data_IF_585851327573
#
_entry.id   IF_585851327573
#
_cell.length_a   1.000
_cell.length_b   1.000
_cell.length_c   1.000
_cell.angle_alpha   90.00
_cell.angle_beta   90.00
_cell.angle_gamma   90.00
#
_symmetry.space_group_name_H-M   'P 1'
#
loop_
_entity.id
_entity.type
_entity.pdbx_description
1 polymer ?
#
# COMPACT_ATOMS: atom_id res chain seq x y z
N UNK A 1 7.45 18.02 12.07
CA UNK A 1 7.65 16.87 12.49
C UNK A 1 7.49 15.94 11.51
N UNK A 2 8.18 14.94 11.13
CA UNK A 2 8.51 14.02 10.23
C UNK A 2 7.51 12.58 10.38
N UNK A 3 5.92 12.88 10.08
CA UNK A 3 5.10 11.53 10.49
C UNK A 3 4.93 10.41 9.41
N UNK A 4 5.34 9.74 9.26
CA UNK A 4 5.29 8.22 8.30
C UNK A 4 3.83 7.68 9.24
N UNK A 5 2.80 7.16 8.12
CA UNK A 5 1.85 7.10 8.55
C UNK A 5 1.49 5.36 7.86
N UNK A 6 1.46 4.90 8.89
CA UNK A 6 1.15 3.14 8.42
C UNK A 6 -0.59 2.51 8.43
N UNK A 7 -0.62 1.99 7.52
CA UNK A 7 -1.74 1.57 7.41
C UNK A 7 -2.14 0.18 7.15
N UNK A 8 -2.68 -1.34 7.97
CA UNK A 8 -2.63 -2.68 6.92
C UNK A 8 -3.96 -2.17 7.33
N UNK A 9 -4.48 -3.47 6.37
CA UNK A 9 -5.78 -4.20 5.92
C UNK A 9 -7.06 -2.69 5.51
N UNK A 10 -7.81 -2.96 6.89
CA UNK A 10 -8.30 -1.98 7.05
C UNK A 10 -7.82 -0.63 7.39
N UNK A 11 -7.38 -0.54 8.15
CA UNK A 11 -5.89 0.55 8.35
C UNK A 11 -5.53 1.49 7.10
N UNK A 12 -5.42 0.82 6.16
CA UNK A 12 -5.03 1.53 5.37
C UNK A 12 -5.95 2.36 4.23
N UNK A 13 -7.17 1.64 4.21
CA UNK A 13 -8.23 2.40 4.07
C UNK A 13 -8.24 3.92 4.84
N UNK A 14 -7.86 3.85 6.39
CA UNK A 14 -7.88 4.98 6.77
C UNK A 14 -7.08 6.10 6.78
N UNK A 15 -5.83 4.99 6.65
CA UNK A 15 -4.36 5.49 6.75
C UNK A 15 -4.80 6.56 5.13
N UNK A 16 -4.88 6.31 4.19
CA UNK A 16 -5.46 7.06 2.89
C UNK A 16 -6.42 8.27 3.03
N UNK A 17 -7.26 7.76 4.00
CA UNK A 17 -8.37 8.86 4.29
C UNK A 17 -7.83 10.11 4.72
N UNK A 18 -6.86 9.47 6.04
CA UNK A 18 -5.88 10.98 6.81
C UNK A 18 -5.03 11.79 6.01
N UNK A 19 -4.49 10.66 5.01
CA UNK A 19 -3.69 11.34 4.01
C UNK A 19 -4.25 12.41 2.76
N UNK A 20 -5.17 12.05 3.12
CA UNK A 20 -5.98 13.07 2.13
C UNK A 20 -6.70 14.70 2.97
N UNK A 21 -6.34 15.02 3.97
CA UNK A 21 -6.45 16.01 5.19
C UNK A 21 -5.33 16.15 5.79
N UNK A 22 -3.99 16.03 5.53
CA UNK A 22 -2.83 15.89 6.66
C UNK A 22 -1.97 15.31 5.37
N UNK A 23 -0.83 16.17 5.74
CA UNK A 23 0.58 15.80 4.95
C UNK A 23 1.65 15.16 5.31
N UNK A 24 1.60 13.81 6.05
CA UNK A 24 3.13 12.92 6.33
C UNK A 24 3.52 12.88 5.87
N UNK A 25 5.21 12.87 6.11
CA UNK A 25 6.53 12.83 5.35
C UNK A 25 5.97 11.48 4.07
N UNK A 26 5.60 10.44 4.58
CA UNK A 26 4.79 8.85 3.58
C UNK A 26 3.91 8.65 4.25
N UNK A 27 3.47 7.43 3.38
CA UNK A 27 2.33 6.57 3.61
C UNK A 27 2.73 5.35 3.01
N UNK A 28 2.32 4.25 4.75
CA UNK A 28 2.78 2.99 3.59
C UNK A 28 1.59 2.22 4.24
N UNK A 29 1.23 1.24 3.32
CA UNK A 29 -0.03 0.42 2.92
C UNK A 29 0.51 -1.15 3.08
N UNK A 30 -0.19 -1.79 4.01
CA UNK A 30 0.05 -3.15 3.57
C UNK A 30 -1.15 -3.95 3.57
N UNK A 31 -1.16 -4.88 2.80
CA UNK A 31 -2.30 -5.78 2.53
C UNK A 31 -3.54 -4.93 2.42
N UNK A 32 -4.03 -4.27 1.48
CA UNK A 32 -5.03 -2.95 1.51
C UNK A 32 -6.16 -3.35 0.52
N UNK A 33 -7.30 -3.04 0.85
CA UNK A 33 -8.06 -2.94 -0.60
C UNK A 33 -8.41 -2.07 -1.23
N UNK A 34 -9.13 -2.06 -2.43
CA UNK A 34 -9.15 -0.88 -3.23
C UNK A 34 -10.23 -0.43 -2.83
N UNK A 35 -11.85 -1.39 -2.05
CA UNK A 35 -12.75 -0.25 -1.13
C UNK A 35 -13.13 -1.86 -0.54
N UNK A 36 -13.80 -1.90 0.81
CA UNK A 36 -14.39 -2.79 1.33
C UNK A 36 -16.01 -2.72 0.52
N UNK A 37 -16.45 -2.48 -0.58
CA UNK A 37 -17.26 -2.84 -1.14
C UNK A 37 -16.55 -4.01 -2.10
N UNK A 38 -15.84 -3.53 -2.77
CA UNK A 38 -15.10 -4.72 -4.13
C UNK A 38 -15.06 -5.89 -2.99
N UNK A 39 -14.43 -5.74 -1.88
CA UNK A 39 -14.10 -7.27 -1.37
C UNK A 39 -14.91 -7.96 -0.96
N UNK A 40 -16.05 -7.39 0.06
CA UNK A 40 -17.43 -7.86 0.17
C UNK A 40 -18.15 -8.46 -1.23
N UNK A 41 -18.03 -7.98 -1.95
CA UNK A 41 -18.96 -8.95 -3.47
C UNK A 41 -17.98 -9.56 -4.27
N UNK A 42 -16.78 -9.58 -3.80
CA UNK A 42 -15.98 -10.83 -3.89
C UNK A 42 -16.21 -12.28 -3.43
N UNK A 43 -16.47 -11.84 -1.89
CA UNK A 43 -16.83 -12.82 -0.82
C UNK A 43 -18.21 -13.12 -0.71
N UNK A 44 -19.00 -12.26 -0.96
CA UNK A 44 -20.50 -12.42 -1.22
C UNK A 44 -21.32 -11.81 -2.35
N UNK A 45 -20.59 -12.69 -3.89
CA UNK A 45 -21.39 -12.32 -5.28
C UNK A 45 -22.84 -12.29 -5.20
N UNK A 46 -23.48 -13.09 -4.09
CA UNK A 46 -25.44 -13.15 -4.30
C UNK A 46 -25.84 -11.96 -2.97
N UNK A 47 -25.06 -11.85 -2.25
CA UNK A 47 -25.65 -10.61 -1.31
C UNK A 47 -25.70 -9.22 -1.75
N UNK A 48 -26.94 -8.23 -1.50
CA UNK A 48 -27.09 -7.31 -2.08
C UNK A 48 -25.95 -6.05 -1.25
N UNK A 49 -24.80 -6.43 -1.47
CA UNK A 49 -23.27 -6.02 -0.48
C UNK A 49 -23.83 -4.34 -0.84
N UNK A 50 -24.55 -3.06 -1.94
CA UNK A 50 -24.92 -2.05 -1.94
C UNK A 50 -25.43 -1.70 -0.86
N UNK A 51 -26.84 -2.64 -0.90
CA UNK A 51 -28.05 -2.20 0.14
C UNK A 51 -27.21 -2.58 2.00
N UNK A 52 -26.52 -2.91 1.69
CA UNK A 52 -25.95 -3.96 3.44
C UNK A 52 -24.69 -3.59 4.01
N UNK A 53 -23.49 -2.78 3.18
CA UNK A 53 -22.86 -1.58 3.37
C UNK A 53 -23.03 -0.37 3.70
N UNK A 54 -23.03 0.08 5.02
CA UNK A 54 -23.23 1.46 5.31
C UNK A 54 -21.81 2.25 5.24
N UNK A 55 -20.46 1.67 5.19
CA UNK A 55 -19.21 2.29 4.96
C UNK A 55 -18.40 1.45 4.49
N UNK A 56 -17.98 2.12 2.81
CA UNK A 56 -17.70 1.57 1.32
C UNK A 56 -15.90 1.70 1.54
N UNK A 57 -15.28 2.86 2.31
CA UNK A 57 -13.67 3.01 2.51
C UNK A 57 -13.55 2.71 1.12
N UNK A 58 -13.79 3.79 0.65
CA UNK A 58 -13.33 4.12 -1.21
C UNK A 58 -11.68 4.40 -0.99
N UNK A 59 -10.59 3.28 -0.95
CA UNK A 59 -9.07 3.46 -0.60
C UNK A 59 -8.78 4.01 -2.69
N UNK A 60 -9.23 3.05 -3.22
CA UNK A 60 -8.74 3.46 -4.83
C UNK A 60 -8.85 4.80 -5.48
N UNK A 61 -10.71 5.61 -5.02
CA UNK A 61 -11.08 7.02 -5.31
C UNK A 61 -9.99 7.81 -4.54
N UNK A 62 -9.65 7.60 -3.14
CA UNK A 62 -8.90 8.47 -2.79
C UNK A 62 -7.06 8.51 -2.83
N UNK A 63 -7.01 7.66 -2.96
CA UNK A 63 -5.12 7.48 -3.26
C UNK A 63 -4.88 8.10 -4.29
N UNK A 64 -5.36 8.05 -5.53
CA UNK A 64 -5.07 9.13 -6.29
C UNK A 64 -4.69 10.94 -6.45
N UNK A 65 -5.86 11.25 -5.01
CA UNK A 65 -4.97 12.64 -4.17
C UNK A 65 -4.18 12.64 -3.42
N UNK A 66 -3.21 11.60 -2.90
CA UNK A 66 -2.49 11.75 -1.70
C UNK A 66 -1.41 11.48 -2.73
N UNK A 67 -0.48 12.85 -1.75
CA UNK A 67 0.43 13.50 -2.36
C UNK A 67 2.10 13.26 -2.00
N UNK A 68 1.83 12.32 -0.79
CA UNK A 68 3.02 12.09 -0.54
C UNK A 68 3.41 10.94 -0.61
N UNK A 69 4.61 10.44 -0.76
CA UNK A 69 5.70 9.18 -0.95
C UNK A 69 4.93 7.73 -0.52
N UNK A 70 4.85 7.34 -1.16
CA UNK A 70 3.28 5.50 -0.83
C UNK A 70 4.10 4.23 -1.19
N UNK A 71 4.47 4.27 -0.15
CA UNK A 71 5.15 1.89 -0.40
C UNK A 71 3.65 1.46 -0.27
N UNK A 72 3.49 0.40 -1.33
CA UNK A 72 2.44 -0.34 -1.30
C UNK A 72 3.11 -1.54 -0.76
N UNK A 73 2.80 -2.60 0.51
CA UNK A 73 2.96 -4.23 0.71
C UNK A 73 2.07 -4.49 0.37
N UNK A 74 2.20 -5.93 -0.24
CA UNK A 74 1.62 -6.75 -0.93
C UNK A 74 1.86 -8.33 -0.56
N UNK A 75 1.36 -9.71 -0.52
CA UNK A 75 1.22 -10.94 -0.49
C UNK A 75 0.99 -10.98 -1.62
N UNK A 76 1.31 -12.36 -2.75
CA UNK A 76 0.82 -13.38 -3.55
C UNK A 76 -0.46 -14.11 -3.01
N UNK A 77 0.06 -15.02 -1.83
CA UNK A 77 -0.28 -15.63 -1.18
C UNK A 77 -1.41 -15.17 0.27
N UNK A 78 -1.79 -13.97 -0.21
CA UNK A 78 -2.88 -12.99 1.26
C UNK A 78 -4.37 -13.96 0.37
N UNK A 79 -4.78 -14.57 1.42
CA UNK A 79 -5.76 -15.92 1.09
C UNK A 79 -7.35 -14.44 1.50
N UNK A 80 -6.84 -13.32 2.59
CA UNK A 80 -8.18 -11.93 2.72
C UNK A 80 -8.10 -11.05 1.93
N UNK A 81 -7.34 -10.36 1.11
CA UNK A 81 -7.10 -9.19 0.13
C UNK A 81 -6.23 -9.36 -0.62
N UNK A 82 -6.87 -9.89 -1.93
CA UNK A 82 -6.20 -10.41 -3.06
C UNK A 82 -5.01 -9.39 -3.52
N UNK A 83 -4.22 -10.32 -3.99
CA UNK A 83 -3.15 -9.33 -4.55
C UNK A 83 -2.76 -8.03 -5.34
N UNK A 84 -4.49 -8.46 -6.54
CA UNK A 84 -5.20 -7.82 -7.21
C UNK A 84 -5.35 -5.96 -6.71
N UNK A 85 -5.10 -6.00 -5.88
CA UNK A 85 -6.10 -4.86 -4.89
C UNK A 85 -4.90 -4.01 -4.96
N UNK A 86 -3.50 -4.59 -3.88
CA UNK A 86 -2.53 -4.00 -3.67
C UNK A 86 -2.40 -2.95 -5.84
N UNK A 87 -2.29 -4.14 -6.54
CA UNK A 87 -1.76 -3.87 -7.97
C UNK A 87 -2.78 -2.35 -8.48
N UNK A 88 -4.04 -2.13 -8.48
CA UNK A 88 -4.86 -1.31 -8.61
C UNK A 88 -4.64 0.07 -7.61
N UNK A 89 -4.06 -0.30 -6.59
CA UNK A 89 -3.75 0.72 -5.74
C UNK A 89 -2.74 1.22 -6.06
N UNK A 90 -1.90 0.22 -6.58
CA UNK A 90 -0.24 1.02 -7.09
C UNK A 90 -0.28 2.30 -8.40
N UNK A 91 -1.46 1.22 -9.31
CA UNK A 91 -1.47 1.99 -10.71
C UNK A 91 -2.12 3.18 -10.37
N UNK A 92 -3.16 3.89 -9.53
CA UNK A 92 -3.98 4.50 -9.00
C UNK A 92 -3.12 5.77 -8.38
N UNK A 93 -1.77 5.57 -7.85
CA UNK A 93 -1.07 6.49 -7.31
C UNK A 93 -0.38 7.44 -8.78
N UNK A 94 -0.44 8.72 -7.79
CA UNK A 94 0.24 9.82 -9.09
C UNK A 94 1.40 10.06 -8.58
N UNK A 95 1.45 10.34 -7.68
CA UNK A 95 2.41 10.44 -6.62
C UNK A 95 4.16 9.51 -6.46
N UNK A 96 5.22 9.97 -5.71
CA UNK A 96 6.13 8.72 -5.86
C UNK A 96 5.95 7.80 -5.30
N UNK A 97 5.99 6.20 -5.57
CA UNK A 97 5.17 5.30 -5.66
C UNK A 97 6.55 4.00 -5.57
N UNK A 98 6.22 3.32 -4.37
CA UNK A 98 6.81 2.00 -4.70
C UNK A 98 5.90 0.78 -4.31
N UNK A 99 5.98 -0.09 -4.77
CA UNK A 99 5.75 -1.35 -4.45
C UNK A 99 6.89 -2.71 -3.56
N UNK A 100 6.21 -3.28 -2.77
CA UNK A 100 7.21 -4.43 -2.11
C UNK A 100 6.13 -5.52 -2.30
N UNK A 101 6.50 -6.36 -3.12
CA UNK A 101 5.46 -7.62 -3.16
C UNK A 101 6.35 -8.48 -1.91
N UNK A 102 5.46 -9.66 -0.92
CA UNK A 102 6.12 -10.02 -0.04
C UNK A 102 5.57 -11.57 -0.55
N UNK A 103 5.98 -12.13 0.68
CA UNK A 103 5.33 -13.71 0.64
C UNK A 103 4.74 -14.01 1.87
N UNK A 104 3.62 -14.97 2.24
CA UNK A 104 2.53 -15.16 4.00
C UNK A 104 1.63 -14.87 3.11
N UNK A 105 0.85 -15.40 4.53
CA UNK A 105 -0.54 -14.98 4.48
C UNK A 105 -1.24 -13.52 4.89
N UNK A 106 -2.35 -13.48 4.53
CA UNK A 106 -2.39 -11.78 5.35
C UNK A 106 -1.99 -11.56 6.97
N UNK A 107 -2.30 -12.39 7.64
CA UNK A 107 -2.17 -11.89 9.03
C UNK A 107 -0.36 -12.55 9.49
N UNK A 108 0.20 -12.95 8.40
CA UNK A 108 1.92 -13.55 8.63
C UNK A 108 2.96 -13.16 7.98
N UNK A 109 2.83 -11.84 7.61
CA UNK A 109 3.04 -10.89 6.90
C UNK A 109 4.60 -10.45 7.68
N UNK A 110 4.56 -10.28 8.65
CA UNK A 110 5.68 -9.99 9.58
C UNK A 110 6.65 -11.17 10.42
N UNK A 111 6.37 -12.65 10.25
CA UNK A 111 6.96 -13.50 10.52
C UNK A 111 7.34 -14.42 9.29
N UNK A 112 6.31 -14.12 7.97
CA UNK A 112 7.09 -15.32 6.94
C UNK A 112 8.68 -14.51 6.07
N UNK A 113 8.77 -12.78 5.65
CA UNK A 113 9.60 -13.10 5.25
C UNK A 113 10.10 -11.46 6.21
N UNK A 114 10.57 -11.47 7.37
CA UNK A 114 11.42 -10.81 7.73
C UNK A 114 12.81 -9.93 7.49
N UNK A 115 13.55 -11.13 6.60
CA UNK A 115 14.68 -10.58 6.01
C UNK A 115 14.78 -10.08 5.01
N UNK A 116 13.59 -9.90 4.40
CA UNK A 116 13.14 -9.34 3.05
C UNK A 116 12.83 -7.88 3.31
N UNK A 117 11.53 -8.01 3.99
CA UNK A 117 10.29 -7.22 4.85
C UNK A 117 11.25 -5.68 5.11
N UNK A 118 11.85 -5.94 6.54
CA UNK A 118 12.48 -4.57 6.93
C UNK A 118 13.81 -4.33 6.21
N UNK A 119 14.71 -4.65 5.79
CA UNK A 119 15.49 -3.80 4.78
C UNK A 119 14.69 -3.28 3.86
N UNK A 120 13.84 -3.48 3.34
CA UNK A 120 13.01 -2.91 1.91
C UNK A 120 12.42 -1.75 2.80
N UNK A 121 11.54 -2.10 4.00
CA UNK A 121 10.95 -0.91 4.65
C UNK A 121 11.81 0.26 5.10
N UNK A 122 13.10 -0.78 5.80
CA UNK A 122 13.99 0.57 6.40
C UNK A 122 14.57 1.46 4.99
N UNK A 123 14.92 0.69 4.07
CA UNK A 123 15.53 1.75 2.65
C UNK A 123 14.31 3.04 2.36
N UNK A 124 13.16 2.40 2.11
CA UNK A 124 11.98 3.18 1.95
C UNK A 124 11.98 4.44 3.27
N UNK A 125 11.58 4.30 4.46
CA UNK A 125 11.89 5.53 5.69
C UNK A 125 12.99 6.02 5.20
N UNK A 126 13.92 5.59 5.39
CA UNK A 126 15.50 6.34 5.24
C UNK A 126 15.75 7.19 3.64
N UNK A 127 14.87 6.77 2.85
CA UNK A 127 14.61 7.75 1.58
C UNK A 127 13.73 8.84 1.24
N UNK A 128 13.03 8.67 2.57
CA UNK A 128 12.03 9.48 2.68
C UNK A 128 12.72 11.01 3.44
N UNK A 129 13.05 10.70 4.27
CA UNK A 129 13.41 11.21 5.52
C UNK A 129 14.59 11.99 5.14
N UNK A 130 15.59 11.27 4.31
CA UNK A 130 16.73 12.14 3.75
C UNK A 130 16.44 13.38 2.98
N UNK A 131 17.87 14.52 3.33
CA UNK A 131 17.53 15.49 3.02
C UNK A 131 17.64 15.62 1.36
N UNK A 132 17.21 16.80 0.75
CA UNK A 132 16.54 16.56 -0.41
C UNK A 132 17.96 16.45 -1.39
N UNK A 133 18.93 16.52 -1.26
CA UNK A 133 20.39 16.64 -2.03
C UNK A 133 20.86 15.22 -2.00
N UNK A 134 20.47 14.04 -1.34
CA UNK A 134 20.88 12.86 -0.94
C UNK A 134 19.90 11.90 -1.57
N UNK A 135 18.48 12.54 -1.80
CA UNK A 135 17.09 11.73 -2.25
C UNK A 135 17.46 11.63 -4.06
N UNK A 136 18.19 11.87 -4.55
CA UNK A 136 18.29 11.56 -5.76
C UNK A 136 19.23 10.39 -6.09
N UNK A 137 20.18 10.01 -5.19
CA UNK A 137 21.41 9.11 -5.03
C UNK A 137 20.39 7.23 -4.63
N UNK A 138 19.63 7.68 -3.87
CA UNK A 138 19.09 6.57 -3.27
C UNK A 138 17.76 6.26 -3.82
N UNK A 139 16.75 7.58 -4.76
CA UNK A 139 15.73 7.11 -5.51
C UNK A 139 16.36 6.49 -6.97
N UNK A 140 17.29 6.25 -7.39
CA UNK A 140 18.09 5.73 -8.59
C UNK A 140 18.09 4.38 -8.50
N UNK A 141 18.80 3.93 -7.53
CA UNK A 141 18.26 2.39 -6.74
C UNK A 141 17.60 1.76 -6.16
N UNK A 142 16.42 2.66 -6.27
CA UNK A 142 15.07 2.08 -5.47
C UNK A 142 14.15 1.63 -6.87
N UNK A 143 14.21 2.71 -7.72
CA UNK A 143 13.50 2.37 -9.42
C UNK A 143 14.62 1.53 -10.04
N UNK A 144 15.49 1.54 -10.31
CA UNK A 144 15.82 0.20 -10.48
C UNK A 144 15.78 -1.49 -9.91
N UNK A 145 15.82 -1.59 -8.56
CA UNK A 145 14.94 -3.01 -8.44
C UNK A 145 13.80 -3.55 -8.35
N UNK A 146 12.45 -2.56 -8.12
CA UNK A 146 11.46 -2.73 -8.10
C UNK A 146 10.80 -2.82 -9.47
N UNK A 147 11.42 -2.63 -10.48
CA UNK A 147 11.14 -2.40 -11.84
C UNK A 147 11.27 -4.00 -12.60
N UNK A 148 11.96 -4.75 -11.42
CA UNK A 148 11.98 -6.37 -11.68
C UNK A 148 10.50 -6.72 -12.28
N UNK A 149 10.14 -7.26 -13.22
CA UNK A 149 9.51 -7.22 -14.32
C UNK A 149 8.05 -8.17 -13.15
N UNK A 150 6.80 -8.11 -13.82
CA UNK A 150 5.63 -8.26 -13.34
C UNK A 150 5.81 -9.46 -14.80
N UNK A 151 6.30 -10.49 -15.12
CA UNK A 151 5.99 -11.05 -16.18
C UNK A 151 4.77 -12.10 -16.49
N UNK A 152 4.35 -12.14 -17.33
CA UNK A 152 3.00 -12.49 -18.47
C UNK A 152 2.52 -13.68 -17.35
#
# INVERSE_FOLDING_TARGET
EEIIVFGESLGGAVAVWLTTRYRPAAVILESAFTSLRDLAKRYYPFAPVDLLLRFYYPTLERIAKVACPILIVHSRDDEIVPFEHGERLYKAITARKVFLERTGGHNDAFSADVSHYMPALGRFITGVLAPADDAATVGGLYLKRIAAPVLP
#
